data_IF_342091867058
#
_entry.id   IF_342091867058
#
_cell.length_a   1.000
_cell.length_b   1.000
_cell.length_c   1.000
_cell.angle_alpha   90.00
_cell.angle_beta   90.00
_cell.angle_gamma   90.00
#
_symmetry.space_group_name_H-M   'P 1'
#
loop_
_entity.id
_entity.type
_entity.pdbx_description
1 polymer ?
#
# COMPACT_ATOMS: atom_id res chain seq x y z
N UNK A 1 21.77 -5.01 -12.81
CA UNK A 1 20.94 -4.44 -11.63
C UNK A 1 20.36 -5.43 -10.38
N UNK A 2 20.70 -6.12 -9.15
CA UNK A 2 20.33 -6.82 -8.41
C UNK A 2 18.82 -6.53 -8.42
N UNK A 3 17.72 -7.63 -7.94
CA UNK A 3 16.50 -7.31 -7.29
C UNK A 3 16.03 -8.11 -6.15
N UNK A 4 14.94 -7.24 -5.35
CA UNK A 4 15.15 -7.62 -4.17
C UNK A 4 13.18 -7.76 -3.84
N UNK A 5 12.66 -8.55 -2.37
CA UNK A 5 11.45 -8.78 -2.80
C UNK A 5 11.34 -7.83 -0.99
N UNK A 6 10.81 -7.22 -0.87
CA UNK A 6 10.29 -6.27 0.39
C UNK A 6 9.01 -7.07 1.04
N UNK A 7 9.34 -7.56 2.37
CA UNK A 7 7.81 -8.10 3.02
C UNK A 7 7.02 -7.21 4.05
N UNK A 8 6.17 -7.20 3.96
CA UNK A 8 5.58 -5.77 4.92
C UNK A 8 3.87 -6.51 5.50
N UNK A 9 4.08 -6.38 6.74
CA UNK A 9 2.89 -7.12 7.49
C UNK A 9 2.23 -5.87 8.00
N UNK A 10 0.93 -5.41 8.07
CA UNK A 10 0.24 -4.25 8.59
C UNK A 10 0.46 -3.98 10.34
N UNK A 11 0.13 -2.87 10.70
CA UNK A 11 0.84 -2.17 11.68
C UNK A 11 -1.12 -2.39 12.69
N UNK A 12 -2.04 -2.03 12.02
CA UNK A 12 -3.08 -2.25 12.74
C UNK A 12 -3.78 -3.33 11.43
N UNK A 13 -4.68 -4.52 12.08
CA UNK A 13 -5.67 -4.93 12.11
C UNK A 13 -6.08 -6.07 13.15
N UNK A 14 -7.12 -6.36 13.84
CA UNK A 14 -8.39 -7.14 14.11
C UNK A 14 -9.71 -6.51 13.37
N UNK A 15 -10.64 -7.33 12.76
CA UNK A 15 -11.71 -7.01 12.18
C UNK A 15 -12.15 -6.37 10.74
N UNK A 16 -13.40 -5.86 10.91
CA UNK A 16 -13.43 -5.57 9.88
C UNK A 16 -13.52 -4.26 9.17
N UNK A 17 -12.68 -3.85 7.86
CA UNK A 17 -12.44 -2.66 7.82
C UNK A 17 -13.49 -1.93 7.12
N UNK A 18 -13.68 -0.57 7.03
CA UNK A 18 -14.75 0.35 6.62
C UNK A 18 -13.85 1.37 5.80
N UNK A 19 -14.81 2.39 4.69
CA UNK A 19 -14.35 2.46 3.45
C UNK A 19 -13.00 3.95 4.78
N UNK A 20 -12.32 4.41 4.14
CA UNK A 20 -11.48 5.46 4.85
C UNK A 20 -10.66 4.41 6.08
N UNK A 21 -10.65 3.15 6.39
CA UNK A 21 -9.68 2.78 7.35
C UNK A 21 -8.69 2.48 6.73
N UNK A 22 -7.18 2.29 7.62
CA UNK A 22 -5.80 2.78 7.82
C UNK A 22 -5.71 1.03 8.08
N UNK A 23 -4.87 0.00 7.24
CA UNK A 23 -4.34 -0.73 7.65
C UNK A 23 -3.10 -0.95 7.85
N UNK A 24 -2.26 -0.01 6.94
CA UNK A 24 -0.64 0.37 7.10
C UNK A 24 -0.55 1.28 7.80
N UNK A 25 -0.38 1.98 9.18
CA UNK A 25 -0.18 3.15 9.88
C UNK A 25 1.38 3.39 9.75
N UNK A 26 1.94 3.94 9.02
CA UNK A 26 3.30 4.57 8.62
C UNK A 26 4.20 3.66 9.20
N UNK A 27 4.06 2.09 8.26
CA UNK A 27 4.80 0.94 9.25
C UNK A 27 6.35 1.10 8.70
N UNK A 28 6.93 0.89 9.11
CA UNK A 28 8.06 0.89 8.50
C UNK A 28 8.82 -0.01 7.85
N UNK A 29 9.71 -0.21 6.96
CA UNK A 29 10.41 -0.89 6.20
C UNK A 29 11.84 -0.51 5.54
N UNK A 30 12.59 -1.77 4.92
CA UNK A 30 13.92 -0.92 4.90
C UNK A 30 13.93 -1.77 3.54
N UNK A 31 14.63 -0.73 2.90
CA UNK A 31 15.19 -0.86 1.42
C UNK A 31 16.86 -1.15 1.33
N UNK A 32 16.86 -2.39 0.09
CA UNK A 32 18.16 -3.27 0.01
C UNK A 32 19.14 -2.17 0.05
N UNK A 33 18.78 -0.72 -0.89
CA UNK A 33 19.91 0.22 -1.38
C UNK A 33 19.00 1.75 -1.03
N UNK A 34 19.95 2.54 -1.09
CA UNK A 34 19.67 4.12 -0.79
C UNK A 34 18.42 4.62 -1.81
N UNK A 35 18.58 4.55 -2.53
CA UNK A 35 17.56 4.44 -3.78
C UNK A 35 17.22 3.20 -4.61
N UNK A 36 16.10 2.66 -4.46
CA UNK A 36 15.28 1.74 -4.94
C UNK A 36 14.28 2.12 -6.04
N UNK A 37 14.03 1.26 -7.01
CA UNK A 37 12.86 1.74 -8.15
C UNK A 37 11.65 0.36 -7.99
N UNK A 38 11.06 1.11 -7.26
CA UNK A 38 9.42 0.12 -7.43
C UNK A 38 8.97 -0.43 -8.42
N UNK A 39 9.40 -1.71 -8.76
CA UNK A 39 8.36 -2.51 -10.12
C UNK A 39 7.51 -3.08 -10.36
N UNK A 40 7.12 -3.74 -8.92
CA UNK A 40 5.61 -4.11 -8.69
C UNK A 40 5.44 -4.10 -7.28
N UNK A 41 3.82 -3.96 -6.55
CA UNK A 41 3.16 -4.18 -5.41
C UNK A 41 2.14 -4.87 -5.59
N UNK A 42 1.88 -5.39 -4.61
CA UNK A 42 0.67 -6.46 -4.39
C UNK A 42 0.55 -6.88 -3.23
N UNK A 43 -0.46 -7.10 -2.81
CA UNK A 43 -0.86 -7.67 -1.44
C UNK A 43 -1.90 -8.95 -1.38
N UNK A 44 -1.00 -9.53 -0.58
CA UNK A 44 -1.78 -11.42 -0.26
C UNK A 44 -2.63 -10.79 1.20
N UNK A 45 -3.90 -11.63 0.91
CA UNK A 45 -4.90 -12.06 1.99
C UNK A 45 -4.68 -13.71 2.34
N UNK A 46 -4.48 -14.16 3.34
CA UNK A 46 -4.10 -15.55 3.32
C UNK A 46 -5.66 -16.29 4.14
N UNK A 47 -6.37 -15.49 4.37
CA UNK A 47 -7.99 -16.03 4.55
C UNK A 47 -8.74 -14.75 4.74
N UNK A 48 -9.65 -14.76 4.56
CA UNK A 48 -10.66 -13.55 3.92
C UNK A 48 -10.51 -13.03 2.91
N UNK A 49 -10.93 -11.05 3.28
CA UNK A 49 -10.82 -10.30 1.67
C UNK A 49 -11.66 -9.79 1.70
N UNK A 50 -11.58 -9.33 0.42
CA UNK A 50 -12.38 -8.22 -0.18
C UNK A 50 -13.16 -8.64 -1.33
N UNK A 51 -14.31 -7.98 -1.60
CA UNK A 51 -14.97 -8.03 -2.91
C UNK A 51 -14.43 -7.47 -4.00
N UNK A 52 -14.34 -7.56 -5.76
CA UNK A 52 -14.15 -7.03 -7.00
C UNK A 52 -13.87 -5.77 -6.29
N UNK A 53 -14.74 -5.11 -5.82
CA UNK A 53 -14.96 -3.99 -5.73
C UNK A 53 -14.36 -2.49 -4.92
N UNK A 54 -13.49 -3.91 -4.37
CA UNK A 54 -12.07 -3.06 -2.80
C UNK A 54 -10.91 -2.84 -3.45
N UNK A 55 -10.69 -1.56 -3.22
CA UNK A 55 -9.45 -0.66 -3.79
C UNK A 55 -8.89 -0.31 -1.95
N UNK A 56 -7.36 -0.47 -2.02
CA UNK A 56 -6.50 -0.30 -1.66
C UNK A 56 -5.48 1.19 -1.85
N UNK A 57 -5.23 2.31 -1.23
CA UNK A 57 -4.51 2.97 -1.69
C UNK A 57 -3.37 3.11 -0.62
N UNK A 58 -2.04 2.43 -1.50
CA UNK A 58 -0.97 2.36 -0.35
C UNK A 58 0.13 3.81 -0.59
N UNK A 59 0.86 4.20 0.13
CA UNK A 59 1.45 5.80 0.74
C UNK A 59 2.51 5.56 0.52
N UNK A 60 3.95 6.08 0.23
CA UNK A 60 5.03 5.74 1.00
C UNK A 60 5.54 6.90 1.17
N UNK A 61 5.57 7.48 2.75
CA UNK A 61 6.44 8.73 2.89
C UNK A 61 8.14 8.15 3.29
N UNK A 62 8.85 8.93 3.58
CA UNK A 62 10.10 9.12 4.15
C UNK A 62 10.37 9.66 5.21
N UNK A 63 9.47 9.91 5.92
CA UNK A 63 9.41 10.24 7.47
C UNK A 63 8.27 9.65 8.20
N UNK A 64 8.27 10.02 9.45
CA UNK A 64 7.11 9.28 10.39
C UNK A 64 7.32 10.33 11.27
N UNK A 65 6.84 11.17 11.51
CA UNK A 65 6.61 12.73 12.51
C UNK A 65 5.55 12.93 13.26
N UNK A 66 4.71 12.02 12.67
CA UNK A 66 3.00 12.20 13.27
C UNK A 66 2.99 11.03 13.85
N UNK A 67 2.17 10.18 15.19
CA UNK A 67 1.83 9.38 15.71
C UNK A 67 0.99 8.55 15.04
N UNK A 68 -0.03 9.08 14.56
CA UNK A 68 -1.12 8.01 13.23
C UNK A 68 -1.35 8.78 12.16
N UNK A 69 -1.60 8.17 10.86
CA UNK A 69 -2.11 8.28 9.73
C UNK A 69 -4.24 8.21 9.92
N UNK A 70 -4.29 7.00 11.01
CA UNK A 70 -5.72 6.72 11.09
C UNK A 70 -5.45 5.73 12.08
N UNK A 71 -7.11 5.13 12.58
CA UNK A 71 -7.26 4.12 12.56
C UNK A 71 -8.77 2.74 12.39
N UNK A 72 -8.51 2.06 12.38
CA UNK A 72 -9.79 0.88 12.24
C UNK A 72 -10.59 1.68 12.87
N UNK A 73 -11.82 1.11 11.98
CA UNK A 73 -13.28 1.41 11.79
C UNK A 73 -13.57 3.41 12.28
N UNK A 74 -12.36 4.08 11.83
CA UNK A 74 -12.20 5.43 11.73
C UNK A 74 -12.76 6.05 10.50
N UNK A 75 -13.22 7.16 10.44
CA UNK A 75 -12.80 7.78 9.13
C UNK A 75 -11.52 8.68 9.06
N UNK A 76 -10.56 8.08 8.45
CA UNK A 76 -9.68 8.65 8.17
C UNK A 76 -8.99 10.03 7.59
N UNK A 77 -9.28 11.30 8.74
CA UNK A 77 -8.73 12.32 8.01
C UNK A 77 -7.25 12.47 7.46
N UNK A 78 -6.91 11.67 6.70
CA UNK A 78 -5.75 12.00 6.30
C UNK A 78 -5.68 13.34 6.07
N UNK A 79 -4.80 14.27 6.63
CA UNK A 79 -4.86 15.69 6.50
C UNK A 79 -3.45 16.07 5.42
N UNK A 80 -3.62 17.10 4.61
CA UNK A 80 -2.76 17.34 3.96
C UNK A 80 -1.39 17.86 4.69
N UNK A 81 -1.47 17.96 6.46
CA UNK A 81 -0.35 18.57 7.17
C UNK A 81 0.20 17.18 7.31
N UNK A 82 -0.09 15.89 7.24
CA UNK A 82 0.34 14.78 6.81
C UNK A 82 1.22 14.54 6.40
N UNK A 83 0.77 14.78 4.88
CA UNK A 83 1.38 14.43 3.77
C UNK A 83 2.61 15.59 3.46
N UNK A 84 2.10 16.59 4.23
CA UNK A 84 3.58 16.97 4.12
C UNK A 84 4.82 16.86 4.94
N UNK A 85 4.42 16.56 6.49
CA UNK A 85 5.39 16.27 7.51
C UNK A 85 6.03 14.88 7.44
N UNK A 86 5.23 14.14 6.93
CA UNK A 86 6.08 12.68 6.64
C UNK A 86 6.78 12.88 5.10
N UNK A 87 6.81 13.38 4.55
CA UNK A 87 7.34 13.87 3.62
C UNK A 87 6.88 12.72 2.60
N UNK A 88 5.87 12.51 2.12
CA UNK A 88 5.20 11.93 0.48
C UNK A 88 5.60 11.60 -0.82
N UNK A 89 5.95 10.38 -1.01
CA UNK A 89 7.25 10.30 -2.04
C UNK A 89 5.82 9.96 -3.48
N UNK A 90 4.87 9.52 -2.98
CA UNK A 90 4.21 8.41 -4.46
C UNK A 90 3.11 7.42 -3.59
N UNK A 91 2.03 7.00 -4.69
CA UNK A 91 1.53 6.52 -3.70
C UNK A 91 1.27 5.07 -5.09
N UNK A 92 0.58 3.82 -4.60
CA UNK A 92 0.05 2.99 -5.59
C UNK A 92 -0.76 2.16 -5.44
N UNK A 93 -1.98 1.90 -6.30
CA UNK A 93 -3.39 1.58 -5.87
C UNK A 93 -3.58 0.18 -6.26
N UNK A 94 -4.17 -0.51 -5.27
CA UNK A 94 -3.94 -1.86 -5.11
C UNK A 94 -5.91 -2.14 -5.71
N UNK A 95 -6.13 -3.41 -6.44
CA UNK A 95 -7.14 -4.03 -6.54
C UNK A 95 -6.85 -5.45 -6.74
N UNK A 96 -8.59 -5.68 -6.38
CA UNK A 96 -8.90 -7.14 -6.55
C UNK A 96 -9.08 -7.71 -8.51
N UNK A 97 -9.46 -6.87 -8.78
CA UNK A 97 -10.61 -7.19 -10.33
C UNK A 97 -9.08 -8.05 -11.21
N UNK A 98 -10.09 -9.18 -11.22
CA UNK A 98 -9.44 -10.01 -12.30
C UNK A 98 -9.41 -9.97 -13.93
N UNK A 99 -9.78 -8.81 -14.08
CA UNK A 99 -9.85 -8.20 -15.52
C UNK A 99 -10.24 -8.95 -16.63
N UNK A 100 -11.34 -10.16 -15.97
CA UNK A 100 -11.80 -11.16 -16.35
C UNK A 100 -11.01 -12.42 -16.52
N UNK A 101 -10.18 -12.72 -15.79
CA UNK A 101 -9.77 -13.74 -15.50
C UNK A 101 -10.30 -14.80 -14.70
N UNK A 102 -11.20 -15.43 -14.60
CA UNK A 102 -11.94 -15.92 -14.04
C UNK A 102 -11.17 -17.65 -13.43
N UNK A 103 -9.91 -17.42 -13.87
CA UNK A 103 -9.10 -18.54 -13.50
C UNK A 103 -8.45 -19.06 -12.44
N UNK A 104 -9.03 -17.47 -11.25
CA UNK A 104 -8.06 -17.40 -9.88
C UNK A 104 -8.98 -16.80 -9.56
N UNK A 105 -10.53 -17.02 -9.58
CA UNK A 105 -11.56 -17.86 -8.89
C UNK A 105 -10.91 -19.11 -7.94
N UNK A 106 -10.10 -19.89 -8.59
CA UNK A 106 -10.05 -21.16 -8.33
C UNK A 106 -9.09 -21.80 -7.05
N UNK A 107 -8.51 -20.14 -6.46
CA UNK A 107 -7.33 -19.77 -5.68
C UNK A 107 -8.45 -19.91 -4.41
N UNK A 108 -8.59 -21.37 -3.68
CA UNK A 108 -9.70 -21.19 -2.23
C UNK A 108 -9.22 -20.29 -1.16
N UNK A 109 -9.76 -19.56 -0.70
CA UNK A 109 -9.55 -18.73 0.68
C UNK A 109 -8.09 -17.79 0.62
N UNK A 110 -7.90 -17.30 -0.93
CA UNK A 110 -7.00 -16.40 -1.17
C UNK A 110 -6.74 -15.75 -1.55
N UNK A 111 -7.11 -14.12 -0.95
CA UNK A 111 -7.04 -13.15 -2.04
C UNK A 111 -6.02 -12.13 -2.03
N UNK A 112 -5.55 -11.56 -3.52
CA UNK A 112 -4.77 -11.42 -4.29
C UNK A 112 -5.16 -10.12 -4.98
N UNK A 113 -4.46 -8.71 -4.07
CA UNK A 113 -4.68 -7.25 -4.74
C UNK A 113 -3.81 -6.98 -5.76
N UNK A 114 -3.53 -6.76 -6.69
CA UNK A 114 -2.75 -6.43 -7.70
C UNK A 114 -2.21 -4.93 -7.64
N UNK A 115 -1.02 -4.72 -7.51
CA UNK A 115 -0.39 -3.14 -8.44
C UNK A 115 -1.21 -2.69 -9.25
N UNK A 116 -1.91 -1.51 -9.17
CA UNK A 116 -2.05 -0.76 -10.38
C UNK A 116 -1.12 0.18 -10.71
N UNK A 117 -1.28 1.71 -11.40
CA UNK A 117 -0.55 2.21 -11.93
C UNK A 117 0.29 2.89 -9.85
N UNK A 118 1.37 3.32 -10.45
CA UNK A 118 2.13 4.22 -9.79
C UNK A 118 2.17 5.70 -9.87
N UNK A 119 2.09 6.47 -8.51
CA UNK A 119 1.69 7.58 -9.26
C UNK A 119 2.55 8.56 -7.78
N UNK A 120 3.59 9.26 -8.87
CA UNK A 120 4.26 9.63 -7.69
C UNK A 120 4.33 11.25 -7.64
N UNK A 121 4.31 11.81 -6.65
CA UNK A 121 4.42 13.39 -6.05
C UNK A 121 4.12 14.49 -7.66
N UNK A 122 5.34 14.70 -8.29
CA UNK A 122 4.93 15.00 -9.71
C UNK A 122 3.65 14.98 -10.17
N UNK A 123 3.03 13.54 -10.45
CA UNK A 123 1.68 13.69 -11.47
C UNK A 123 0.54 13.57 -10.17
N UNK A 124 0.69 14.24 -8.90
CA UNK A 124 -0.54 14.48 -7.75
C UNK A 124 -0.70 15.90 -8.47
N UNK A 125 0.46 17.15 -9.46
CA UNK A 125 -0.85 18.01 -9.61
C UNK A 125 -1.38 17.78 -11.03
N UNK A 126 -0.75 16.76 -11.52
CA UNK A 126 -1.73 16.95 -13.02
C UNK A 126 -2.66 15.95 -13.27
N UNK A 127 -4.05 16.27 -13.20
CA UNK A 127 -5.20 15.82 -13.37
C UNK A 127 -5.23 15.15 -14.96
N UNK A 128 -5.24 13.66 -14.26
CA UNK A 128 -5.38 12.24 -14.87
C UNK A 128 -4.52 12.15 -16.00
N UNK A 129 -2.81 12.14 -16.29
CA UNK A 129 -2.17 11.38 -16.92
C UNK A 129 -1.74 10.06 -16.48
N UNK A 130 -1.87 9.11 -16.81
CA UNK A 130 -1.70 7.68 -16.55
C UNK A 130 -0.35 7.40 -17.36
N UNK A 131 0.49 8.61 -16.67
CA UNK A 131 2.64 8.23 -17.08
C UNK A 131 2.26 7.05 -16.14
N UNK A 132 2.99 5.94 -16.86
CA UNK A 132 3.84 4.81 -16.07
C UNK A 132 4.75 5.19 -15.66
N UNK A 133 5.14 6.00 -15.53
CA UNK A 133 6.70 6.30 -14.26
C UNK A 133 7.57 5.68 -13.34
N UNK A 134 8.38 5.27 -13.34
CA UNK A 134 9.21 4.34 -12.51
C UNK A 134 8.79 5.03 -10.95
N UNK A 135 8.27 4.94 -10.31
CA UNK A 135 8.57 5.66 -8.69
C UNK A 135 9.56 4.85 -8.01
N UNK A 136 10.73 5.73 -7.83
CA UNK A 136 11.70 5.61 -7.00
C UNK A 136 11.73 5.97 -5.66
N UNK A 137 11.89 4.56 -4.97
CA UNK A 137 11.88 5.01 -3.45
C UNK A 137 13.12 5.33 -2.98
N UNK A 138 13.19 6.44 -1.97
CA UNK A 138 14.36 6.60 -1.73
C UNK A 138 14.52 7.28 -0.59
N UNK A 139 15.55 6.77 0.52
CA UNK A 139 15.55 7.36 1.87
C UNK A 139 17.22 8.29 2.18
N UNK A 140 17.11 9.13 2.80
CA UNK A 140 18.05 9.38 3.38
C UNK A 140 18.29 9.04 4.75
N UNK A 141 18.22 8.26 5.28
CA UNK A 141 18.58 7.61 6.04
C UNK A 141 19.46 6.60 5.97
N UNK A 142 19.84 6.58 7.47
CA UNK A 142 21.81 5.97 7.00
C UNK A 142 21.33 4.44 7.18
N UNK A 143 20.09 4.02 7.64
CA UNK A 143 19.77 2.49 7.97
C UNK A 143 18.62 2.32 6.53
N UNK A 144 18.55 3.06 5.53
CA UNK A 144 17.57 2.72 4.44
C UNK A 144 16.31 3.07 4.99
N UNK A 145 15.78 2.83 5.98
CA UNK A 145 13.95 2.96 6.42
C UNK A 145 13.64 4.03 5.73
N UNK A 146 12.14 3.45 5.19
CA UNK A 146 10.80 4.21 5.03
C UNK A 146 9.74 4.05 5.54
N UNK A 147 8.33 4.58 5.17
CA UNK A 147 7.28 4.07 5.64
C UNK A 147 5.83 4.28 5.14
N UNK A 148 5.37 2.92 5.56
CA UNK A 148 4.08 2.90 4.44
C UNK A 148 3.16 3.04 5.00
N UNK A 149 2.33 3.73 4.09
CA UNK A 149 0.42 3.97 5.09
C UNK A 149 -0.26 2.85 3.58
N UNK A 150 -1.50 3.19 4.12
CA UNK A 150 -2.49 2.31 3.65
C UNK A 150 -3.91 2.53 3.90
N UNK A 151 -4.67 3.00 3.18
CA UNK A 151 -6.19 3.27 3.10
C UNK A 151 -7.00 2.31 2.69
N UNK A 152 -7.64 1.95 2.62
CA UNK A 152 -9.11 1.30 2.63
C UNK A 152 -9.94 1.59 1.77
N UNK A 153 -11.05 1.06 0.32
CA UNK A 153 -11.39 1.55 0.06
C UNK A 153 -12.41 0.49 -0.52
N UNK A 154 -13.69 0.77 0.15
CA UNK A 154 -14.74 -0.62 -0.43
C UNK A 154 -16.03 0.09 -0.69
N UNK A 155 -16.75 -0.48 -1.26
CA UNK A 155 -17.91 0.04 -0.80
C UNK A 155 -18.56 -0.59 0.35
N UNK A 156 -18.68 -1.95 0.56
CA UNK A 156 -19.14 -2.78 1.81
C UNK A 156 -17.69 -3.29 2.98
N UNK A 157 -17.85 -3.34 3.82
CA UNK A 157 -17.17 -3.60 4.59
C UNK A 157 -16.25 -5.15 4.79
N UNK A 158 -15.15 -5.23 4.71
CA UNK A 158 -14.44 -5.92 4.26
C UNK A 158 -13.74 -6.56 5.35
N UNK A 159 -13.39 -8.18 6.21
CA UNK A 159 -12.66 -8.89 6.71
C UNK A 159 -11.45 -9.36 6.37
N UNK A 160 -10.24 -9.26 7.00
CA UNK A 160 -9.17 -9.19 6.91
C UNK A 160 -8.48 -10.67 7.37
N UNK A 161 -9.68 -10.95 8.20
CA UNK A 161 -9.06 -12.18 9.67
C UNK A 161 -7.85 -11.87 10.06
N UNK A 162 -7.56 -10.86 10.85
CA UNK A 162 -6.43 -10.37 11.22
C UNK A 162 -4.71 -9.78 10.65
N UNK A 163 -4.08 -9.44 10.88
CA UNK A 163 -3.39 -8.75 10.67
C UNK A 163 -1.89 -9.81 10.19
N UNK A 164 -1.59 -10.83 10.63
CA UNK A 164 -0.75 -11.77 10.24
C UNK A 164 -1.05 -12.16 8.96
N UNK A 165 -2.36 -12.47 8.56
CA UNK A 165 -2.85 -13.17 7.28
C UNK A 165 -3.12 -12.34 5.99
N UNK A 166 -2.61 -11.11 6.30
CA UNK A 166 -2.21 -9.37 5.04
C UNK A 166 -0.84 -9.37 4.98
N UNK A 167 -0.41 -9.39 3.78
CA UNK A 167 0.76 -9.14 2.98
C UNK A 167 1.46 -8.25 2.25
N UNK A 168 1.50 -7.21 2.36
CA UNK A 168 2.37 -6.38 1.45
C UNK A 168 3.66 -6.83 0.69
N UNK A 169 3.55 -6.52 -0.50
CA UNK A 169 5.13 -7.55 -1.27
C UNK A 169 5.31 -6.17 -2.13
N UNK A 170 6.79 -5.97 -2.10
CA UNK A 170 7.25 -4.66 -3.06
C UNK A 170 8.85 -5.15 -3.52
N UNK A 171 8.43 -5.55 -4.81
CA UNK A 171 9.50 -5.63 -6.06
C UNK A 171 10.13 -4.57 -6.36
N UNK A 172 11.47 -4.92 -6.04
CA UNK A 172 12.46 -3.63 -6.15
C UNK A 172 13.28 -3.81 -6.96
N UNK A 173 14.49 -3.15 -7.94
CA UNK A 173 15.33 -3.10 -8.40
C UNK A 173 16.38 -1.88 -7.55
N UNK A 174 17.20 -2.01 -7.53
CA UNK A 174 18.42 -1.22 -7.26
C UNK A 174 20.16 -1.39 -7.09
#
# INVERSE_FOLDING_TARGET
MPFDIITIEPTVSDGAHADGDVMFNLTSFTLPARACKLVKCFMQVAAGGGEDSTKIGVLFFKKNTQPTLGTLNATADISASDFVSNEFIGSTSLTLTDRGLLDRDLIDNVAIYYGGHNMTNELATTNFSFQTDPMILKSDKADYTMFVGAVFHAANSTDFDGTANVKLFLHVEY
#
